data_IF_119469175606
#
_entry.id   IF_119469175606
#
_cell.length_a   1.000
_cell.length_b   1.000
_cell.length_c   1.000
_cell.angle_alpha   90.00
_cell.angle_beta   90.00
_cell.angle_gamma   90.00
#
_symmetry.space_group_name_H-M   'P 1'
#
loop_
_entity.id
_entity.type
_entity.pdbx_description
1 polymer ?
#
# COMPACT_ATOMS: atom_id res chain seq x y z
N UNK A 1 -0.05 17.59 110.70
CA UNK A 1 -1.23 16.55 109.53
C UNK A 1 -0.80 17.53 108.25
N UNK A 2 0.46 18.38 107.87
CA UNK A 2 0.56 19.26 106.88
C UNK A 2 1.62 18.51 105.77
N UNK A 3 2.32 17.58 106.20
CA UNK A 3 3.25 16.93 105.47
C UNK A 3 2.53 15.71 104.48
N UNK A 4 0.88 15.32 104.84
CA UNK A 4 0.01 14.47 103.71
C UNK A 4 -0.53 14.84 102.78
N UNK A 5 -0.78 16.36 102.68
CA UNK A 5 -1.46 16.75 101.75
C UNK A 5 -0.66 17.34 100.19
N UNK A 6 0.99 17.85 101.08
CA UNK A 6 1.74 18.40 99.92
C UNK A 6 2.63 17.01 99.38
N UNK A 7 2.27 15.16 99.72
CA UNK A 7 2.63 14.53 98.89
C UNK A 7 1.22 14.42 97.74
N UNK A 8 0.05 14.48 98.21
CA UNK A 8 -0.68 14.13 97.26
C UNK A 8 -0.76 15.22 96.28
N UNK A 9 -0.70 16.53 96.72
CA UNK A 9 -1.25 17.47 95.33
C UNK A 9 0.74 17.23 94.37
N UNK A 10 1.77 16.86 94.94
CA UNK A 10 2.46 16.47 94.15
C UNK A 10 1.96 15.21 93.07
N UNK A 11 1.84 14.56 93.65
CA UNK A 11 1.55 12.93 93.10
C UNK A 11 0.05 12.99 92.01
N UNK A 12 -0.82 14.10 92.43
CA UNK A 12 -1.89 14.72 90.93
C UNK A 12 -1.31 15.57 90.27
N UNK A 13 -0.10 16.01 90.59
CA UNK A 13 0.40 17.03 89.65
C UNK A 13 1.13 16.08 88.44
N UNK A 14 2.00 14.93 88.90
CA UNK A 14 2.52 14.03 87.82
C UNK A 14 1.32 13.39 87.26
N UNK A 15 0.24 12.89 87.75
CA UNK A 15 -0.79 12.15 86.93
C UNK A 15 -1.09 13.10 85.57
N UNK A 16 -1.80 14.12 86.45
CA UNK A 16 -2.29 15.41 85.17
C UNK A 16 -1.46 15.79 83.93
N UNK A 17 -0.39 15.75 84.22
CA UNK A 17 1.10 16.15 83.60
C UNK A 17 1.13 14.98 82.37
N UNK A 18 1.08 14.01 83.08
CA UNK A 18 1.29 12.33 82.39
C UNK A 18 0.21 12.42 81.73
N UNK A 19 -1.21 12.51 82.07
CA UNK A 19 -2.36 12.53 80.72
C UNK A 19 -2.64 13.59 80.33
N UNK A 20 -2.06 15.29 80.57
CA UNK A 20 -1.96 15.95 79.30
C UNK A 20 -0.61 15.51 78.19
N UNK A 21 -0.07 14.89 78.66
CA UNK A 21 1.21 14.77 77.64
C UNK A 21 0.71 13.24 76.58
N UNK A 22 0.13 12.64 77.56
CA UNK A 22 -0.34 11.35 76.71
C UNK A 22 -1.58 11.45 75.31
N UNK A 23 -2.37 12.27 76.29
CA UNK A 23 -3.32 13.03 75.28
C UNK A 23 -2.85 14.13 74.17
N UNK A 24 -2.00 15.00 74.38
CA UNK A 24 -1.39 15.97 73.82
C UNK A 24 -0.10 15.19 72.73
N UNK A 25 0.47 14.33 72.95
CA UNK A 25 1.28 13.22 72.32
C UNK A 25 0.45 12.52 71.17
N UNK A 26 -1.14 11.55 71.36
CA UNK A 26 -1.72 11.00 71.05
C UNK A 26 -2.17 12.08 69.71
N UNK A 27 -2.85 13.42 70.12
CA UNK A 27 -3.02 14.75 69.30
C UNK A 27 -1.91 14.79 67.89
N UNK A 28 -0.84 15.08 68.81
CA UNK A 28 -0.10 15.61 67.57
C UNK A 28 0.67 14.15 66.58
N UNK A 29 0.68 13.06 67.44
CA UNK A 29 0.66 12.12 65.72
C UNK A 29 -0.49 12.10 65.64
N UNK A 30 -1.86 12.02 65.72
CA UNK A 30 -3.18 12.80 64.66
C UNK A 30 -2.77 13.44 62.91
N UNK A 31 -2.08 14.45 64.21
CA UNK A 31 -2.22 15.59 63.27
C UNK A 31 -0.76 15.43 62.01
N UNK A 32 0.01 14.71 62.49
CA UNK A 32 0.93 14.30 61.89
C UNK A 32 0.44 13.33 60.99
N UNK A 33 -0.39 12.77 61.18
CA UNK A 33 -0.68 11.53 60.33
C UNK A 33 -1.39 11.83 59.25
N UNK A 34 -2.27 13.21 59.82
CA UNK A 34 -3.36 13.05 58.58
C UNK A 34 -2.39 14.13 57.92
N UNK A 35 -1.59 14.96 58.26
CA UNK A 35 -0.55 15.45 57.02
C UNK A 35 0.17 14.91 56.38
N UNK A 36 0.77 13.52 56.50
CA UNK A 36 1.42 12.70 55.94
C UNK A 36 0.39 11.41 54.60
N UNK A 37 -1.13 11.81 55.26
CA UNK A 37 -2.03 11.63 54.15
C UNK A 37 -2.71 11.94 53.63
N UNK A 38 -2.20 13.93 53.70
CA UNK A 38 -2.82 14.75 52.99
C UNK A 38 -1.44 14.69 51.30
N UNK A 39 -0.67 14.45 52.32
CA UNK A 39 0.43 14.57 50.82
C UNK A 39 0.69 12.82 50.17
N UNK A 40 0.63 12.27 50.38
CA UNK A 40 -0.28 10.58 49.88
C UNK A 40 -1.16 11.10 49.02
N UNK A 41 -2.23 11.51 49.24
CA UNK A 41 -3.27 11.85 48.51
C UNK A 41 -2.82 13.32 47.81
N UNK A 42 -2.20 13.54 48.01
CA UNK A 42 -1.76 14.64 46.10
C UNK A 42 -0.59 14.16 45.66
N UNK A 43 -0.15 12.83 46.34
CA UNK A 43 0.91 12.14 45.46
C UNK A 43 -0.23 11.34 44.17
N UNK A 44 -0.97 10.71 45.17
CA UNK A 44 -2.14 9.89 44.10
C UNK A 44 -2.66 10.53 43.01
N UNK A 45 -3.28 12.32 43.59
CA UNK A 45 -3.98 12.50 42.72
C UNK A 45 -2.87 12.90 41.66
N UNK A 46 -1.86 13.41 41.91
CA UNK A 46 -0.66 13.82 40.51
C UNK A 46 -0.60 12.36 39.54
N UNK A 47 -0.70 11.26 40.17
CA UNK A 47 -0.34 10.19 39.15
C UNK A 47 -1.54 9.54 38.48
N UNK A 48 -2.48 9.39 39.42
CA UNK A 48 -4.42 9.55 38.71
C UNK A 48 -4.74 10.49 37.08
N UNK A 49 -3.83 12.07 37.28
CA UNK A 49 -4.22 12.71 36.71
C UNK A 49 -3.25 12.43 35.37
N UNK A 50 -1.82 12.44 35.69
CA UNK A 50 -1.10 11.86 34.73
C UNK A 50 -1.18 10.56 33.69
N UNK A 51 -1.92 9.55 34.62
CA UNK A 51 -2.02 8.64 33.58
C UNK A 51 -3.69 9.28 32.73
N UNK A 52 -4.53 9.61 33.51
CA UNK A 52 -5.87 10.06 32.75
C UNK A 52 -5.93 10.86 31.77
N UNK A 53 -5.02 11.79 32.26
CA UNK A 53 -4.64 13.68 31.36
C UNK A 53 -3.61 13.36 30.27
N UNK A 54 -2.60 12.20 30.49
CA UNK A 54 -1.52 12.60 29.57
C UNK A 54 -1.47 10.81 28.65
N UNK A 55 -1.27 10.27 29.70
CA UNK A 55 -1.16 8.55 28.89
C UNK A 55 -2.33 7.85 28.22
N UNK A 56 -3.41 7.67 28.58
CA UNK A 56 -5.01 7.43 27.81
C UNK A 56 -4.91 7.85 26.67
N UNK A 57 -5.17 9.32 26.37
CA UNK A 57 -5.47 10.07 25.20
C UNK A 57 -4.21 9.59 24.06
N UNK A 58 -3.00 9.32 24.36
CA UNK A 58 -1.99 9.28 24.00
C UNK A 58 -1.77 7.60 23.04
N UNK A 59 -2.62 6.88 24.26
CA UNK A 59 -2.63 5.11 23.45
C UNK A 59 -3.15 5.26 22.62
N UNK A 60 -4.73 6.17 23.11
CA UNK A 60 -5.89 5.88 21.74
C UNK A 60 -5.45 6.34 20.83
N UNK A 61 -4.79 7.51 20.49
CA UNK A 61 -4.30 7.95 18.84
C UNK A 61 -3.26 6.89 18.58
N UNK A 62 -2.49 6.38 19.29
CA UNK A 62 -1.39 5.54 18.64
C UNK A 62 -2.00 4.13 18.23
N UNK A 63 -3.42 3.94 18.85
CA UNK A 63 -4.14 2.68 18.65
C UNK A 63 -4.70 2.79 17.54
N UNK A 64 -5.30 4.34 17.11
CA UNK A 64 -5.86 4.91 15.82
C UNK A 64 -4.97 4.63 14.69
N UNK A 65 -3.82 5.16 15.19
CA UNK A 65 -2.96 4.60 13.74
C UNK A 65 -2.48 3.29 13.78
N UNK A 66 -2.22 2.80 14.30
CA UNK A 66 -2.30 1.18 14.32
C UNK A 66 -3.58 0.44 13.34
N UNK A 67 -4.62 1.00 14.17
CA UNK A 67 -5.74 0.57 13.27
C UNK A 67 -6.31 1.05 11.98
N UNK A 68 -5.49 2.30 11.33
CA UNK A 68 -5.76 2.94 10.01
C UNK A 68 -4.79 2.49 9.33
N UNK A 69 -3.64 1.73 9.38
CA UNK A 69 -2.70 1.49 8.70
C UNK A 69 -2.88 0.38 8.53
N UNK A 70 -3.67 -0.62 9.09
CA UNK A 70 -3.97 -2.13 9.37
C UNK A 70 -4.97 -2.27 8.24
N UNK A 71 -5.69 -1.46 8.11
CA UNK A 71 -6.94 -0.96 7.23
C UNK A 71 -6.93 -0.83 5.91
N UNK A 72 -5.48 0.02 5.64
CA UNK A 72 -4.76 0.37 4.45
C UNK A 72 -4.02 -0.36 3.45
N UNK A 73 -3.42 -1.33 4.29
CA UNK A 73 -2.83 -2.58 3.98
C UNK A 73 -3.54 -3.45 3.53
N UNK A 74 -4.59 -3.70 4.72
CA UNK A 74 -6.02 -4.54 4.10
C UNK A 74 -6.47 -4.37 2.48
N UNK A 75 -6.63 -2.78 2.26
CA UNK A 75 -7.29 -1.91 1.34
C UNK A 75 -6.35 -2.23 -0.06
N UNK A 76 -4.58 -2.75 -0.20
CA UNK A 76 -3.66 -2.96 -1.06
C UNK A 76 -4.40 -3.74 -1.86
N UNK A 77 -4.11 -5.14 -1.67
CA UNK A 77 -4.44 -6.42 -2.78
C UNK A 77 -5.63 -6.00 -3.37
N UNK A 78 -6.73 -5.46 -2.75
CA UNK A 78 -7.91 -4.97 -3.50
C UNK A 78 -7.89 -3.64 -4.52
N UNK A 79 -6.69 -3.13 -4.34
CA UNK A 79 -6.41 -1.85 -5.58
C UNK A 79 -6.08 -2.87 -6.82
N UNK A 80 -5.10 -3.89 -6.18
CA UNK A 80 -4.31 -4.53 -7.63
C UNK A 80 -5.27 -5.94 -8.27
N UNK A 81 -6.37 -6.15 -7.51
CA UNK A 81 -7.50 -7.25 -8.19
C UNK A 81 -8.33 -6.38 -8.84
N UNK A 82 -8.43 -5.43 -8.92
CA UNK A 82 -8.98 -4.72 -9.77
C UNK A 82 -9.78 -5.18 -11.57
N UNK A 83 -10.15 -5.22 -11.85
CA UNK A 83 -10.03 -5.85 -13.80
C UNK A 83 -10.14 -4.54 -14.61
N UNK A 84 -10.26 -3.39 -14.07
CA UNK A 84 -10.20 -2.49 -15.55
C UNK A 84 -10.73 -0.66 -14.57
N UNK A 85 -9.91 0.21 -14.93
CA UNK A 85 -9.55 1.92 -14.81
C UNK A 85 -11.15 1.81 -13.81
N UNK A 86 -12.77 1.66 -14.40
CA UNK A 86 -13.31 2.01 -13.54
C UNK A 86 -13.51 1.18 -12.08
N UNK A 87 -13.32 0.62 -12.12
CA UNK A 87 -13.13 -0.81 -10.51
C UNK A 87 -12.32 0.14 -9.63
N UNK A 88 -10.94 0.27 -10.32
CA UNK A 88 -9.71 1.14 -9.62
C UNK A 88 -10.23 2.56 -9.40
N UNK A 89 -10.68 3.06 -9.91
CA UNK A 89 -11.30 4.14 -9.96
C UNK A 89 -12.27 4.17 -8.45
N UNK A 90 -13.61 3.20 -8.01
CA UNK A 90 -14.31 3.06 -7.48
C UNK A 90 -13.77 2.82 -6.14
N UNK A 91 -12.99 1.49 -6.52
CA UNK A 91 -12.28 0.94 -5.32
C UNK A 91 -11.19 2.29 -4.09
N UNK A 92 -10.31 3.51 -5.01
CA UNK A 92 -9.62 4.69 -4.74
C UNK A 92 -11.03 5.65 -3.93
N UNK A 93 -12.05 5.63 -4.30
CA UNK A 93 -13.06 6.41 -4.01
C UNK A 93 -13.81 5.91 -2.47
N UNK A 94 -14.23 4.63 -2.40
CA UNK A 94 -13.97 3.90 -1.75
C UNK A 94 -13.15 4.10 -0.36
N UNK A 95 -11.72 3.79 -0.72
CA UNK A 95 -10.75 3.81 0.37
C UNK A 95 -10.40 5.12 0.58
N UNK A 96 -9.91 6.32 0.20
CA UNK A 96 -9.98 7.54 0.35
C UNK A 96 -11.11 8.50 1.76
N UNK A 97 -12.29 7.60 2.22
CA UNK A 97 -11.96 7.94 3.62
C UNK A 97 -10.95 7.30 5.01
N UNK A 98 -10.64 6.03 4.44
CA UNK A 98 -9.82 5.44 5.30
C UNK A 98 -8.48 6.12 5.57
N UNK A 99 -8.11 6.14 4.29
CA UNK A 99 -7.03 7.15 4.10
C UNK A 99 -6.95 8.64 4.83
N UNK A 100 -8.17 9.42 4.53
CA UNK A 100 -7.85 10.68 5.21
C UNK A 100 -8.23 10.55 7.20
N UNK A 101 -8.81 9.22 7.64
CA UNK A 101 -9.01 9.13 8.67
C UNK A 101 -7.36 8.59 9.43
N UNK A 102 -6.83 7.83 8.74
CA UNK A 102 -5.18 7.56 9.21
C UNK A 102 -4.71 8.73 9.13
N UNK A 103 -4.43 9.87 8.30
CA UNK A 103 -3.79 11.10 8.14
C UNK A 103 -4.51 11.49 9.33
N UNK A 104 -5.42 11.82 9.44
CA UNK A 104 -5.91 12.58 11.14
C UNK A 104 -5.54 12.19 12.41
N UNK A 105 -5.73 11.04 12.19
CA UNK A 105 -5.23 10.25 13.20
C UNK A 105 -3.23 10.20 13.87
N UNK A 106 -2.80 10.22 12.20
CA UNK A 106 -1.18 10.73 12.40
C UNK A 106 -1.05 11.72 12.58
N UNK A 107 -1.58 13.02 12.61
CA UNK A 107 -1.84 14.21 12.96
C UNK A 107 -2.28 14.51 14.63
N UNK A 108 -3.30 13.81 14.71
CA UNK A 108 -3.33 14.25 16.35
C UNK A 108 -2.66 13.37 17.17
N UNK A 109 -2.25 12.21 16.82
CA UNK A 109 -0.83 11.35 17.47
C UNK A 109 0.73 12.23 17.54
N UNK A 110 0.84 13.19 15.92
CA UNK A 110 1.96 14.00 16.59
C UNK A 110 1.30 15.16 17.20
N UNK A 111 0.73 16.24 16.97
CA UNK A 111 0.14 17.29 18.21
C UNK A 111 0.44 16.82 19.65
N UNK A 112 -0.16 15.75 19.80
CA UNK A 112 0.07 15.26 21.09
C UNK A 112 1.09 15.03 21.88
N UNK A 113 2.13 14.16 21.29
CA UNK A 113 3.23 13.61 21.21
C UNK A 113 4.55 14.95 21.48
N UNK A 114 4.44 16.30 20.50
CA UNK A 114 5.39 17.02 20.51
C UNK A 114 5.10 18.20 21.96
N UNK A 115 3.83 18.54 22.29
CA UNK A 115 3.23 18.91 23.25
C UNK A 115 3.52 18.55 24.69
N UNK A 116 3.76 17.59 24.55
CA UNK A 116 4.10 16.82 26.35
C UNK A 116 5.64 16.65 25.82
N UNK A 117 5.94 17.35 27.07
CA UNK A 117 7.16 16.92 28.12
C UNK A 117 7.49 15.91 28.31
N UNK A 118 6.77 14.84 29.02
CA UNK A 118 6.42 13.48 29.17
C UNK A 118 5.70 12.81 28.74
N UNK A 119 5.93 12.73 26.75
CA UNK A 119 5.76 11.80 26.21
C UNK A 119 5.83 10.36 25.85
N UNK A 120 5.15 9.48 25.65
CA UNK A 120 5.61 8.01 26.09
C UNK A 120 6.53 7.54 24.98
N UNK A 121 6.25 8.10 23.64
CA UNK A 121 7.42 7.87 23.01
C UNK A 121 8.73 9.27 22.74
N UNK A 122 10.07 9.05 22.86
CA UNK A 122 10.98 9.54 22.70
C UNK A 122 10.32 10.98 21.42
N UNK A 123 10.73 11.74 21.04
CA UNK A 123 10.45 12.72 19.97
C UNK A 123 11.04 11.51 18.32
N UNK A 124 12.36 11.06 18.88
CA UNK A 124 12.59 10.13 17.65
C UNK A 124 11.90 8.85 17.49
N UNK A 125 10.79 8.51 18.35
CA UNK A 125 9.72 7.45 18.22
C UNK A 125 8.56 8.00 17.57
N UNK A 126 8.05 8.91 17.66
CA UNK A 126 7.01 10.23 17.16
C UNK A 126 7.41 9.83 15.46
N UNK A 127 8.42 10.74 15.31
CA UNK A 127 9.15 10.97 13.82
C UNK A 127 8.98 9.92 12.97
N UNK A 128 9.86 9.03 13.65
CA UNK A 128 9.59 7.06 12.99
C UNK A 128 8.44 6.88 12.60
N UNK A 129 7.07 7.10 13.29
CA UNK A 129 5.87 7.06 12.87
C UNK A 129 5.13 7.87 12.27
N UNK A 130 5.89 8.74 11.94
CA UNK A 130 5.41 9.91 10.83
C UNK A 130 5.61 9.44 10.02
N UNK A 131 7.20 9.01 9.59
CA UNK A 131 7.90 8.46 8.23
C UNK A 131 7.35 7.82 8.15
N UNK A 132 7.14 6.63 8.46
CA UNK A 132 6.63 5.29 8.26
C UNK A 132 4.75 5.22 7.90
N UNK A 133 4.81 6.08 8.69
CA UNK A 133 3.31 6.58 8.44
C UNK A 133 2.99 7.43 6.45
N UNK A 134 4.15 8.46 6.22
CA UNK A 134 4.07 9.02 5.41
C UNK A 134 4.79 7.33 4.17
N UNK A 135 4.88 6.78 4.11
CA UNK A 135 5.74 5.87 3.56
C UNK A 135 4.37 5.36 3.13
N UNK A 136 3.59 4.53 3.80
CA UNK A 136 2.40 3.98 3.86
C UNK A 136 1.51 4.71 2.55
N UNK A 137 1.17 6.05 3.12
CA UNK A 137 0.70 6.70 2.10
C UNK A 137 1.16 6.29 0.42
N UNK A 138 2.48 6.73 0.52
CA UNK A 138 3.03 6.92 -0.65
C UNK A 138 3.30 5.54 -1.23
N UNK A 139 3.21 4.80 -0.86
CA UNK A 139 3.65 2.92 -1.34
C UNK A 139 2.30 2.71 -2.27
N UNK A 140 0.92 3.44 -1.62
CA UNK A 140 -0.62 3.10 -2.13
C UNK A 140 -0.59 3.92 -3.08
N UNK A 141 0.27 5.38 -2.94
CA UNK A 141 0.06 6.14 -4.18
C UNK A 141 0.66 5.68 -5.38
N UNK A 142 1.72 4.53 -4.87
CA UNK A 142 2.88 4.33 -6.18
C UNK A 142 1.54 2.96 -6.64
N UNK A 143 1.31 1.73 -6.04
CA UNK A 143 0.48 1.09 -6.23
C UNK A 143 -1.36 1.17 -7.58
N UNK A 144 -1.57 2.90 -6.75
CA UNK A 144 -2.62 3.02 -7.87
C UNK A 144 -1.74 3.71 -9.24
N UNK A 145 -1.29 4.45 -9.06
CA UNK A 145 -0.66 4.58 -10.42
C UNK A 145 0.37 3.80 -11.10
N UNK A 146 1.07 2.61 -10.52
CA UNK A 146 1.54 1.53 -11.47
C UNK A 146 0.18 0.56 -12.05
N UNK A 147 -0.99 0.46 -11.17
CA UNK A 147 -2.23 -0.07 -11.41
C UNK A 147 -2.90 0.18 -12.82
N UNK A 148 -2.91 1.72 -12.73
CA UNK A 148 -3.50 2.56 -13.62
C UNK A 148 -2.76 2.71 -15.45
N UNK A 149 -1.51 2.81 -15.02
CA UNK A 149 -0.15 2.17 -15.95
C UNK A 149 -0.43 1.31 -16.45
N UNK A 150 -0.67 0.09 -15.82
CA UNK A 150 -0.93 -1.39 -16.33
C UNK A 150 -2.37 -1.52 -17.22
N UNK A 151 -3.07 -0.83 -17.12
CA UNK A 151 -4.58 -0.74 -17.73
C UNK A 151 -4.08 0.09 -19.32
N UNK A 152 -3.60 1.11 -19.13
CA UNK A 152 -3.11 2.15 -20.21
C UNK A 152 -2.04 1.11 -21.55
N UNK A 153 -1.11 0.46 -21.17
CA UNK A 153 -0.78 -0.39 -21.53
C UNK A 153 -1.69 -1.62 -22.11
N UNK A 154 -2.08 -2.42 -21.27
CA UNK A 154 -3.48 -3.30 -21.78
C UNK A 154 -4.43 -2.82 -22.82
N UNK A 155 -4.15 -1.87 -22.80
CA UNK A 155 -5.42 -1.05 -23.62
C UNK A 155 -4.78 -1.21 -25.01
N UNK A 156 -3.43 -0.03 -25.25
CA UNK A 156 -2.76 0.15 -26.37
C UNK A 156 -2.39 -1.44 -27.01
N UNK A 157 -1.89 -2.65 -26.21
CA UNK A 157 -1.56 -4.18 -26.57
C UNK A 157 -2.77 -4.43 -27.12
N UNK A 158 -3.96 -4.44 -26.80
CA UNK A 158 -5.07 -5.07 -27.53
C UNK A 158 -5.39 -3.77 -28.86
N UNK A 159 -5.39 -2.64 -28.79
CA UNK A 159 -5.34 -2.23 -30.29
C UNK A 159 -4.30 -2.45 -31.06
N UNK A 160 -3.34 -2.37 -30.72
CA UNK A 160 -2.10 -3.16 -31.78
C UNK A 160 -2.16 -4.57 -32.12
N UNK A 161 -2.94 -5.16 -31.34
CA UNK A 161 -3.23 -6.55 -31.45
C UNK A 161 -4.59 -6.53 -32.73
N UNK A 162 -5.05 -5.20 -32.53
CA UNK A 162 -6.59 -5.50 -33.40
C UNK A 162 -6.13 -5.08 -34.87
N UNK A 163 -4.93 -3.94 -34.76
CA UNK A 163 -4.60 -3.64 -36.13
C UNK A 163 -3.58 -4.62 -36.67
N UNK A 164 -2.64 -5.48 -35.99
CA UNK A 164 -2.24 -6.36 -36.63
C UNK A 164 -3.03 -7.80 -37.48
N UNK A 165 -4.26 -7.53 -36.54
CA UNK A 165 -4.80 -8.75 -36.91
C UNK A 165 -5.75 -8.39 -38.40
N UNK A 166 -5.70 -7.07 -38.39
CA UNK A 166 -6.20 -6.46 -39.78
C UNK A 166 -5.28 -6.33 -41.47
N UNK A 167 -3.88 -5.92 -40.52
CA UNK A 167 -2.79 -5.87 -41.27
C UNK A 167 -2.48 -7.78 -42.14
N UNK A 168 -2.54 -8.63 -41.36
CA UNK A 168 -2.67 -10.12 -41.65
C UNK A 168 -3.63 -10.08 -42.46
N UNK A 169 -4.88 -10.31 -42.11
CA UNK A 169 -6.24 -10.28 -42.81
C UNK A 169 -5.66 -9.49 -44.62
N UNK A 170 -4.94 -8.29 -44.26
CA UNK A 170 -4.70 -8.22 -45.45
C UNK A 170 -3.74 -8.28 -46.73
N UNK A 171 -2.52 -8.70 -45.62
CA UNK A 171 -1.47 -9.61 -46.34
C UNK A 171 -2.42 -11.66 -47.04
N UNK A 172 -2.93 -11.73 -46.35
CA UNK A 172 -3.26 -12.77 -46.56
C UNK A 172 -4.21 -12.61 -48.09
N UNK A 173 -5.32 -12.07 -47.69
CA UNK A 173 -6.56 -11.65 -49.16
C UNK A 173 -5.25 -11.34 -50.58
N UNK A 174 -3.75 -10.91 -50.50
CA UNK A 174 -2.86 -10.70 -51.22
C UNK A 174 -1.75 -11.23 -51.70
N UNK A 175 -1.71 -12.39 -51.03
CA UNK A 175 -0.55 -13.45 -50.97
C UNK A 175 -0.96 -14.51 -51.21
N UNK A 176 -2.29 -15.47 -50.77
CA UNK A 176 -2.69 -16.35 -51.23
C UNK A 176 -3.17 -16.56 -52.61
N UNK A 177 -3.62 -15.49 -53.57
CA UNK A 177 -3.87 -15.61 -54.48
C UNK A 177 -2.53 -15.15 -54.93
N UNK A 178 -1.55 -15.06 -54.74
CA UNK A 178 -0.46 -14.71 -55.90
C UNK A 178 -0.14 -15.58 -55.64
N UNK A 179 0.61 -16.40 -54.83
CA UNK A 179 0.91 -17.71 -54.46
C UNK A 179 -0.29 -19.28 -55.34
N UNK A 180 -1.26 -19.08 -55.32
CA UNK A 180 -1.63 -19.70 -55.93
C UNK A 180 -1.53 -19.32 -57.99
N UNK A 181 -1.39 -18.39 -58.15
CA UNK A 181 -1.54 -17.80 -59.64
C UNK A 181 -0.09 -18.23 -59.92
N UNK A 182 1.10 -18.23 -59.08
CA UNK A 182 2.17 -18.29 -59.39
C UNK A 182 2.97 -19.74 -59.72
N UNK A 183 2.01 -20.65 -58.82
CA UNK A 183 2.08 -22.35 -58.45
C UNK A 183 1.11 -22.82 -60.11
N UNK A 184 -0.12 -21.91 -60.42
CA UNK A 184 -0.68 -22.63 -61.69
C UNK A 184 0.01 -22.35 -62.65
N UNK A 185 0.44 -21.47 -62.51
CA UNK A 185 1.46 -20.77 -63.85
C UNK A 185 2.58 -21.27 -63.95
N UNK A 186 3.31 -21.89 -62.94
CA UNK A 186 4.64 -22.49 -63.09
C UNK A 186 4.37 -23.97 -63.03
N UNK A 187 3.21 -24.60 -62.85
CA UNK A 187 3.03 -26.09 -63.03
C UNK A 187 2.25 -26.49 -64.52
N UNK A 188 1.10 -25.33 -65.07
CA UNK A 188 0.28 -25.16 -66.69
C UNK A 188 0.80 -24.81 -67.35
N UNK A 189 1.58 -23.51 -66.93
CA UNK A 189 1.98 -22.37 -68.20
C UNK A 189 0.92 -21.34 -68.61
N UNK A 190 -0.13 -21.88 -67.92
CA UNK A 190 -1.70 -21.06 -68.13
C UNK A 190 -1.40 -19.47 -66.96
N UNK A 191 -1.72 -18.33 -67.55
CA UNK A 191 -1.26 -16.96 -66.97
C UNK A 191 -3.65 -16.74 -66.51
N UNK A 192 -4.29 -17.48 -67.82
CA UNK A 192 -5.25 -17.19 -67.82
C UNK A 192 -6.06 -18.07 -68.94
N UNK A 193 -6.97 -18.68 -68.58
CA UNK A 193 -7.38 -19.77 -69.48
C UNK A 193 -7.82 -19.40 -70.96
N UNK A 194 -7.53 -18.16 -71.30
CA UNK A 194 -8.21 -17.75 -72.57
C UNK A 194 -7.03 -17.62 -73.35
N UNK A 195 -5.88 -17.77 -73.01
CA UNK A 195 -4.74 -17.64 -73.56
C UNK A 195 -4.15 -19.04 -73.98
N UNK A 196 -3.41 -19.41 -74.92
CA UNK A 196 -2.56 -20.68 -74.82
C UNK A 196 -1.73 -20.62 -74.38
N UNK A 197 -1.23 -21.99 -73.33
CA UNK A 197 -0.45 -21.86 -72.63
C UNK A 197 1.12 -21.84 -73.10
N UNK A 198 1.88 -21.15 -72.00
CA UNK A 198 3.33 -20.98 -72.14
C UNK A 198 3.91 -21.84 -72.12
N UNK A 199 5.39 -21.99 -73.50
CA UNK A 199 6.32 -23.16 -73.38
C UNK A 199 6.62 -23.63 -72.19
N UNK A 200 7.46 -24.56 -71.92
CA UNK A 200 7.84 -25.27 -70.70
C UNK A 200 8.90 -24.16 -70.35
N UNK A 201 9.95 -23.92 -71.36
CA UNK A 201 10.85 -23.22 -70.87
C UNK A 201 10.92 -21.55 -70.22
N UNK A 202 9.54 -21.18 -70.93
CA UNK A 202 9.50 -20.17 -69.71
C UNK A 202 8.80 -19.97 -67.98
N UNK A 203 7.85 -20.63 -68.33
CA UNK A 203 6.93 -21.11 -66.99
C UNK A 203 7.47 -21.67 -65.58
N UNK A 204 8.22 -22.77 -66.78
CA UNK A 204 9.20 -23.89 -65.74
C UNK A 204 10.55 -23.09 -65.79
N UNK A 205 10.64 -21.88 -65.76
CA UNK A 205 12.11 -21.45 -65.88
C UNK A 205 12.77 -20.69 -64.25
N UNK A 206 13.88 -20.39 -64.29
CA UNK A 206 14.56 -20.40 -62.88
C UNK A 206 13.71 -19.03 -61.93
N UNK A 207 13.73 -17.59 -63.04
CA UNK A 207 13.43 -16.89 -62.33
C UNK A 207 11.68 -16.98 -61.80
N UNK A 208 11.04 -18.10 -62.81
CA UNK A 208 9.39 -18.29 -61.91
C UNK A 208 9.88 -19.22 -60.21
N UNK A 209 10.45 -20.31 -60.62
CA UNK A 209 10.58 -20.78 -59.54
C UNK A 209 11.41 -20.10 -58.69
N UNK A 210 12.04 -19.24 -58.45
CA UNK A 210 12.61 -17.94 -57.50
C UNK A 210 11.51 -17.15 -57.55
N UNK A 211 10.42 -16.71 -57.75
CA UNK A 211 9.09 -16.09 -57.63
C UNK A 211 8.68 -16.41 -56.49
N UNK A 212 8.01 -17.58 -57.30
CA UNK A 212 7.30 -18.72 -56.23
C UNK A 212 8.11 -18.57 -54.55
N UNK A 213 9.51 -19.28 -54.91
CA UNK A 213 10.18 -19.16 -53.53
C UNK A 213 10.19 -17.93 -52.62
N UNK A 214 10.20 -16.48 -53.24
CA UNK A 214 10.33 -15.50 -52.39
C UNK A 214 8.64 -15.51 -51.95
N UNK A 215 7.75 -15.60 -52.79
CA UNK A 215 6.33 -15.46 -51.97
C UNK A 215 6.02 -16.63 -50.63
N UNK A 216 6.74 -17.75 -51.34
CA UNK A 216 6.61 -18.98 -49.69
C UNK A 216 7.18 -18.10 -48.80
N UNK A 217 8.34 -17.89 -48.92
CA UNK A 217 8.86 -16.99 -48.04
C UNK A 217 8.52 -16.11 -47.24
N UNK A 218 7.77 -15.23 -48.06
CA UNK A 218 7.02 -13.70 -47.58
C UNK A 218 5.83 -14.61 -46.43
N UNK A 219 5.23 -15.81 -46.84
CA UNK A 219 4.39 -16.55 -45.86
C UNK A 219 4.84 -16.83 -44.56
N UNK A 220 5.76 -17.44 -44.75
CA UNK A 220 6.57 -18.43 -43.51
C UNK A 220 6.65 -16.52 -42.83
N UNK A 221 7.88 -15.80 -43.08
CA UNK A 221 7.72 -14.39 -42.36
C UNK A 221 6.85 -13.85 -41.46
N UNK A 222 5.68 -14.05 -42.07
CA UNK A 222 4.06 -13.45 -42.10
C UNK A 222 3.79 -14.58 -40.76
N UNK A 223 3.81 -15.63 -40.52
CA UNK A 223 3.23 -16.96 -39.97
C UNK A 223 3.93 -16.72 -38.49
N UNK A 224 5.70 -16.13 -38.65
CA UNK A 224 6.50 -16.23 -37.61
C UNK A 224 6.38 -15.39 -37.09
N UNK A 225 6.65 -13.90 -37.62
CA UNK A 225 5.56 -12.38 -36.88
C UNK A 225 4.87 -12.75 -36.40
N UNK A 226 3.89 -13.13 -36.38
CA UNK A 226 2.07 -13.93 -35.63
C UNK A 226 2.54 -14.23 -34.85
N UNK A 227 3.49 -15.21 -35.11
CA UNK A 227 3.63 -16.25 -33.55
C UNK A 227 4.46 -15.26 -32.66
N UNK A 228 5.33 -14.90 -32.97
CA UNK A 228 6.00 -13.76 -32.33
C UNK A 228 5.68 -12.58 -31.43
N UNK A 229 4.41 -12.37 -32.06
CA UNK A 229 3.66 -10.97 -31.43
C UNK A 229 2.89 -12.01 -30.33
N UNK A 230 1.74 -13.09 -30.39
CA UNK A 230 0.91 -13.68 -29.85
C UNK A 230 1.91 -14.21 -29.01
N UNK A 231 3.59 -14.13 -28.72
CA UNK A 231 3.83 -15.19 -27.28
C UNK A 231 4.63 -13.89 -26.85
N UNK A 232 4.83 -12.77 -27.42
CA UNK A 232 5.02 -11.36 -26.62
C UNK A 232 3.19 -10.43 -25.73
N UNK A 233 2.40 -11.12 -26.74
CA UNK A 233 0.99 -10.87 -25.19
C UNK A 233 1.05 -11.52 -24.12
N UNK A 234 1.58 -12.73 -24.12
CA UNK A 234 1.66 -13.49 -22.98
C UNK A 234 2.37 -13.15 -22.10
N UNK A 235 3.71 -12.36 -22.78
CA UNK A 235 4.50 -11.63 -21.22
C UNK A 235 3.93 -10.85 -21.02
N UNK A 236 3.28 -10.24 -19.51
CA UNK A 236 2.69 -9.57 -18.98
C UNK A 236 4.04 -8.90 -18.00
N UNK A 237 4.97 -9.28 -18.24
CA UNK A 237 6.08 -9.17 -17.49
C UNK A 237 6.98 -8.26 -17.75
N UNK A 238 7.04 -6.76 -17.40
CA UNK A 238 8.00 -5.44 -17.50
C UNK A 238 9.02 -5.70 -18.33
N UNK A 239 9.78 -6.28 -17.28
CA UNK A 239 11.32 -6.46 -17.59
C UNK A 239 11.98 -7.58 -18.81
N UNK A 240 10.79 -7.93 -19.79
CA UNK A 240 11.52 -8.57 -20.65
C UNK A 240 11.03 -7.70 -21.94
N UNK A 241 10.11 -7.08 -22.31
CA UNK A 241 9.71 -5.65 -22.90
C UNK A 241 11.18 -4.86 -22.79
N UNK A 242 12.36 -4.58 -23.37
CA UNK A 242 13.43 -3.85 -23.02
C UNK A 242 12.90 -2.91 -24.40
N UNK A 243 13.05 -1.52 -23.94
CA UNK A 243 11.97 -0.68 -24.59
C UNK A 243 13.75 -0.43 -25.54
N UNK A 244 13.80 -0.96 -26.74
CA UNK A 244 15.03 -0.82 -28.19
C UNK A 244 15.10 0.58 -28.50
N UNK A 245 15.55 1.95 -27.83
CA UNK A 245 15.77 2.96 -27.98
C UNK A 245 16.48 2.77 -29.46
#
# INVERSE_FOLDING_TARGET
MIGWFRKLTEARFRIATQLYVGIGGAAALTLAASLVALFAFAQVGDSQNRVTQGTVPELAAAFGVAQGSGTLVAAGPRLTATANQDELTRAVVEMAPAQRAFEEQLEDLMSRGMESEESLGGDEEIVSIRTRGGELIGNIAAIRESVSEGFELSADSEALRLELESLHSRIEVLLVPALDDQLFYAMTGFRSFELAPAPRDRHFSEPEIDRYRVLIGLQQDVTIIDQLLNSLAVLTDRPLIERVV
#
